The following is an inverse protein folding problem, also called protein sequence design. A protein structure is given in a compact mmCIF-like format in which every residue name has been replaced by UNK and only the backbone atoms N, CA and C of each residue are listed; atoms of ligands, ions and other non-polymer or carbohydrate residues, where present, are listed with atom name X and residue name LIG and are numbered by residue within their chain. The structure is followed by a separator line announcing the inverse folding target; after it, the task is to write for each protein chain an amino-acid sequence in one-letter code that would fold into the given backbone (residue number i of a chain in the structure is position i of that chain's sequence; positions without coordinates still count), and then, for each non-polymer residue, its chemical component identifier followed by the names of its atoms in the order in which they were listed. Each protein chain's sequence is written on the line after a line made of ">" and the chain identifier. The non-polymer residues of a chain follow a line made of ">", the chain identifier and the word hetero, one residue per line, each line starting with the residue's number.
data_IF_633279728494
#
_entry.id   IF_633279728494
#
_cell.length_a   1.000
_cell.length_b   1.000
_cell.length_c   1.000
_cell.angle_alpha   90.00
_cell.angle_beta   90.00
_cell.angle_gamma   90.00
#
_symmetry.space_group_name_H-M   'P 1'
#
loop_
_entity.id
_entity.type
_entity.pdbx_description
1 polymer ?
#
# COMPACT_ATOMS: atom_id res chain seq x y z
N UNK A 1 -45.71 -8.30 25.22
CA UNK A 1 -44.46 -6.81 25.36
C UNK A 1 -43.21 -7.84 24.69
N UNK A 2 -43.15 -7.90 23.47
CA UNK A 2 -41.55 -8.82 23.15
C UNK A 2 -41.21 -7.92 21.79
N UNK A 3 -41.93 -7.20 20.92
CA UNK A 3 -41.02 -6.66 19.68
C UNK A 3 -40.64 -5.24 20.41
N UNK A 4 -40.39 -4.49 21.13
CA UNK A 4 -40.22 -3.17 20.91
C UNK A 4 -38.59 -3.05 21.17
N UNK A 5 -38.14 -4.03 21.45
CA UNK A 5 -36.26 -4.52 21.93
C UNK A 5 -35.99 -4.77 20.49
N UNK A 6 -36.85 -5.42 19.94
CA UNK A 6 -35.90 -6.03 18.22
C UNK A 6 -35.59 -4.74 17.20
N UNK A 7 -36.37 -3.57 17.80
CA UNK A 7 -36.45 -2.49 16.28
C UNK A 7 -35.80 -1.29 17.08
N UNK A 8 -34.86 -1.19 18.58
CA UNK A 8 -34.69 -0.49 18.81
C UNK A 8 -33.21 -0.93 18.74
N UNK A 9 -32.49 -2.21 18.43
CA UNK A 9 -31.05 -2.60 18.25
C UNK A 9 -30.68 -1.85 17.05
N UNK A 10 -31.16 -2.13 15.73
CA UNK A 10 -31.24 -1.32 14.48
C UNK A 10 -30.86 -0.09 14.56
N UNK A 11 -31.73 0.85 15.17
CA UNK A 11 -31.97 2.35 15.47
C UNK A 11 -30.65 2.73 15.78
N UNK A 12 -30.07 2.02 16.80
CA UNK A 12 -29.13 2.73 17.61
C UNK A 12 -28.14 2.45 17.06
N UNK A 13 -27.89 1.35 15.87
CA UNK A 13 -26.36 0.68 15.13
C UNK A 13 -26.86 2.25 13.91
N UNK A 14 -27.76 2.15 13.63
CA UNK A 14 -27.89 3.37 12.60
C UNK A 14 -27.50 4.95 13.00
N UNK A 15 -27.86 5.01 14.14
CA UNK A 15 -27.38 6.07 14.62
C UNK A 15 -25.85 6.91 14.97
N UNK A 16 -25.02 5.36 15.19
CA UNK A 16 -23.80 5.14 15.64
C UNK A 16 -22.76 5.28 14.11
N UNK A 17 -24.11 5.12 13.13
CA UNK A 17 -23.08 5.24 12.10
C UNK A 17 -22.81 6.74 11.21
N UNK A 18 -24.43 7.36 11.26
CA UNK A 18 -24.60 8.79 11.23
C UNK A 18 -23.35 10.04 11.83
N UNK A 19 -23.18 9.29 13.00
CA UNK A 19 -22.10 9.95 13.81
C UNK A 19 -20.63 10.15 13.76
N UNK A 20 -20.30 8.88 13.14
CA UNK A 20 -19.15 9.16 12.27
C UNK A 20 -18.61 9.77 11.01
N UNK A 21 -19.43 9.92 10.15
CA UNK A 21 -19.85 10.44 8.93
C UNK A 21 -19.80 11.85 9.53
N UNK A 22 -20.11 12.35 10.33
CA UNK A 22 -20.05 13.85 10.54
C UNK A 22 -18.76 14.20 11.21
N UNK A 23 -18.35 13.14 11.84
CA UNK A 23 -16.80 13.79 12.56
C UNK A 23 -15.36 13.47 11.41
N UNK A 24 -16.00 12.80 10.61
CA UNK A 24 -14.78 12.62 9.57
C UNK A 24 -15.19 13.73 8.45
N UNK A 25 -16.23 14.20 7.95
CA UNK A 25 -16.16 15.34 7.61
C UNK A 25 -16.00 16.95 8.19
N UNK A 26 -15.57 16.99 9.46
CA UNK A 26 -15.07 17.80 10.37
C UNK A 26 -14.46 18.13 9.75
N UNK A 27 -13.18 17.01 10.41
CA UNK A 27 -11.32 16.82 10.04
C UNK A 27 -11.16 17.05 8.23
N UNK A 28 -12.06 16.47 7.50
CA UNK A 28 -11.92 17.30 6.19
C UNK A 28 -11.78 18.62 6.32
N UNK A 29 -12.53 19.58 6.67
CA UNK A 29 -12.78 21.11 6.63
C UNK A 29 -11.69 21.38 7.65
N UNK A 30 -11.36 20.95 8.80
CA UNK A 30 -10.31 21.48 9.77
C UNK A 30 -9.00 21.95 9.13
N UNK A 31 -8.38 23.09 9.62
CA UNK A 31 -6.93 24.15 9.03
C UNK A 31 -5.94 23.37 9.77
N UNK A 32 -6.55 22.61 11.46
CA UNK A 32 -5.67 22.45 11.81
C UNK A 32 -4.55 21.20 11.50
N UNK A 33 -3.62 21.03 11.30
CA UNK A 33 -2.64 19.83 10.54
C UNK A 33 -2.61 18.96 11.81
N UNK A 34 -2.36 19.15 13.12
CA UNK A 34 -1.88 18.42 13.76
C UNK A 34 -3.23 17.13 14.38
N UNK A 35 -4.82 18.07 14.71
CA UNK A 35 -5.68 17.54 14.43
C UNK A 35 -5.86 16.81 13.18
N UNK A 36 -6.03 16.97 12.32
CA UNK A 36 -6.07 15.96 10.77
C UNK A 36 -4.55 15.04 11.05
N UNK A 37 -3.49 15.07 11.43
CA UNK A 37 -3.23 14.28 11.44
C UNK A 37 -3.26 12.95 12.73
N UNK A 38 -3.91 13.39 13.67
CA UNK A 38 -3.90 12.45 14.71
C UNK A 38 -4.87 11.88 14.49
N UNK A 39 -6.04 12.47 13.80
CA UNK A 39 -7.29 11.99 13.25
C UNK A 39 -6.71 10.86 12.20
N UNK A 40 -5.90 11.10 11.34
CA UNK A 40 -5.67 9.76 10.41
C UNK A 40 -4.95 8.89 10.75
N UNK A 41 -3.96 8.79 11.57
CA UNK A 41 -3.10 8.08 12.91
C UNK A 41 -4.38 7.17 13.70
N UNK A 42 -5.82 7.63 13.91
CA UNK A 42 -6.76 7.05 14.36
C UNK A 42 -7.60 6.21 13.43
N UNK A 43 -8.05 7.08 12.50
CA UNK A 43 -8.80 6.08 11.56
C UNK A 43 -7.63 4.70 10.84
N UNK A 44 -6.69 4.86 10.75
CA UNK A 44 -5.70 3.66 10.26
C UNK A 44 -5.36 2.97 11.08
N UNK A 45 -5.26 3.33 12.83
CA UNK A 45 -5.38 2.26 13.59
C UNK A 45 -6.77 1.30 13.77
N UNK A 46 -7.83 2.13 13.39
CA UNK A 46 -9.80 1.04 13.30
C UNK A 46 -9.29 0.61 12.00
N UNK A 47 -8.58 0.54 11.35
CA UNK A 47 -8.78 -0.06 9.99
C UNK A 47 -8.81 0.87 8.38
N UNK A 48 -9.64 1.49 9.13
CA UNK A 48 -10.02 2.84 7.92
C UNK A 48 -9.18 3.07 6.91
N UNK A 49 -8.62 2.64 5.99
CA UNK A 49 -6.91 2.67 5.52
C UNK A 49 -7.51 3.97 4.39
N UNK A 50 -8.76 3.97 3.62
CA UNK A 50 -8.84 4.78 2.99
C UNK A 50 -9.11 6.14 3.25
N UNK A 51 -9.68 5.67 4.06
CA UNK A 51 -9.92 7.20 4.93
C UNK A 51 -8.07 8.01 5.39
N UNK A 52 -7.72 7.07 6.73
CA UNK A 52 -6.42 7.91 6.91
C UNK A 52 -5.69 8.00 5.66
N UNK A 53 -5.27 7.97 4.07
CA UNK A 53 -4.87 8.02 3.03
C UNK A 53 -5.38 9.53 2.88
N UNK A 54 -6.93 9.43 2.98
CA UNK A 54 -7.16 10.35 2.17
C UNK A 54 -6.56 12.08 3.05
N UNK A 55 -6.42 11.76 4.26
CA UNK A 55 -5.75 12.71 5.30
C UNK A 55 -4.66 12.76 5.48
N UNK A 56 -3.63 11.99 5.34
CA UNK A 56 -2.38 11.78 4.80
C UNK A 56 -1.82 12.72 3.98
N UNK A 57 -3.07 12.40 2.64
CA UNK A 57 -2.43 13.15 1.63
C UNK A 57 -2.45 14.48 1.25
N UNK A 58 -3.62 15.14 1.97
CA UNK A 58 -3.75 16.39 2.60
C UNK A 58 -2.10 17.65 3.68
N UNK A 59 -1.78 16.89 4.33
CA UNK A 59 -0.92 16.85 5.28
C UNK A 59 0.81 16.67 4.19
N UNK A 60 0.75 16.09 3.09
CA UNK A 60 2.30 16.20 2.24
C UNK A 60 2.99 17.78 2.22
N UNK A 61 1.47 18.91 1.83
CA UNK A 61 2.37 19.99 1.38
C UNK A 61 2.15 20.81 2.80
N UNK A 62 2.06 20.98 3.70
CA UNK A 62 1.57 21.62 4.73
C UNK A 62 2.98 21.15 5.69
N UNK A 63 3.22 20.36 5.40
CA UNK A 63 4.08 19.58 6.42
C UNK A 63 5.38 19.24 6.43
N UNK A 64 6.01 19.73 4.47
CA UNK A 64 6.96 19.47 4.12
C UNK A 64 7.69 19.71 4.53
N UNK A 65 9.29 18.82 4.56
CA UNK A 65 10.38 18.73 5.75
C UNK A 65 10.27 19.04 7.23
N UNK A 66 9.41 18.90 7.35
CA UNK A 66 8.91 18.22 8.85
C UNK A 66 8.83 17.13 9.16
N UNK A 67 8.94 16.07 10.98
CA UNK A 67 9.07 14.75 10.88
C UNK A 67 7.63 14.24 10.54
N UNK A 68 6.64 15.35 11.00
CA UNK A 68 5.23 14.91 10.56
C UNK A 68 4.76 15.02 9.19
N UNK A 69 5.50 15.32 8.34
CA UNK A 69 5.64 15.53 6.72
C UNK A 69 5.98 14.22 6.17
N UNK A 70 7.49 13.57 7.07
CA UNK A 70 8.01 12.51 6.74
C UNK A 70 6.98 11.55 7.30
N UNK A 71 6.45 11.29 8.41
CA UNK A 71 5.48 10.44 8.83
C UNK A 71 4.60 9.96 8.13
N UNK A 72 3.89 11.18 7.39
CA UNK A 72 2.60 11.47 6.69
C UNK A 72 2.77 10.53 5.74
N UNK A 73 4.00 10.89 4.57
CA UNK A 73 4.22 10.24 2.84
C UNK A 73 4.57 9.12 3.50
N UNK A 74 5.07 8.47 4.41
CA UNK A 74 5.39 6.86 5.32
C UNK A 74 3.84 6.46 5.22
N UNK A 75 3.09 6.78 5.92
CA UNK A 75 1.23 6.43 6.53
C UNK A 75 0.82 6.50 5.99
N UNK A 76 0.87 7.87 4.29
CA UNK A 76 0.03 7.59 2.73
C UNK A 76 0.31 6.06 2.36
N UNK A 77 1.71 6.05 2.29
CA UNK A 77 1.82 4.69 1.18
C UNK A 77 1.63 3.10 2.50
N UNK A 78 1.72 3.42 3.60
CA UNK A 78 1.84 1.92 4.33
C UNK A 78 -0.83 1.76 3.95
N UNK A 79 -1.41 2.96 4.69
CA UNK A 79 -2.59 3.26 3.98
C UNK A 79 -3.10 2.72 3.18
N UNK A 80 -2.65 3.35 1.84
CA UNK A 80 -3.07 2.42 0.40
C UNK A 80 -2.33 1.10 0.58
N UNK A 81 -1.34 0.22 1.28
CA UNK A 81 -1.03 -0.95 0.89
C UNK A 81 -1.89 -1.75 1.66
N UNK A 82 -2.60 -1.38 2.97
CA UNK A 82 -4.10 -2.08 3.66
C UNK A 82 -5.19 -1.85 3.08
N UNK A 83 -5.48 -0.75 2.71
CA UNK A 83 -6.33 -0.84 1.74
C UNK A 83 -6.22 -1.51 0.42
N UNK A 84 -5.19 -2.22 -0.20
CA UNK A 84 -4.74 -2.61 -1.14
C UNK A 84 -4.95 -1.83 -2.38
N UNK A 85 -4.65 -0.66 -2.67
CA UNK A 85 -4.59 0.20 -3.86
C UNK A 85 -3.13 0.10 -3.70
N UNK A 86 -2.66 -0.89 -4.89
CA UNK A 86 -0.62 -1.48 -4.78
C UNK A 86 -0.25 -0.46 -5.47
N UNK A 87 -0.82 -0.31 -6.44
CA UNK A 87 0.06 1.16 -7.42
C UNK A 87 0.20 2.22 -6.43
N UNK A 88 -1.11 3.11 -5.85
CA UNK A 88 -0.29 4.02 -5.12
C UNK A 88 0.30 3.87 -3.74
N UNK A 89 0.15 2.69 -3.59
CA UNK A 89 1.01 2.48 -2.33
C UNK A 89 2.59 2.42 -2.86
N UNK A 90 3.25 1.73 -4.24
CA UNK A 90 4.23 1.60 -4.49
C UNK A 90 4.64 2.74 -4.92
N UNK A 91 4.39 3.47 -5.42
CA UNK A 91 4.48 5.24 -5.88
C UNK A 91 5.11 6.07 -4.85
N UNK A 92 3.80 6.31 -3.34
CA UNK A 92 3.84 6.72 -2.45
C UNK A 92 5.43 6.45 -1.43
N UNK A 93 5.99 4.91 -1.54
CA UNK A 93 6.67 4.17 -1.00
C UNK A 93 7.77 4.60 -1.87
N UNK A 94 7.80 4.57 -3.06
CA UNK A 94 9.15 4.72 -3.92
C UNK A 94 9.48 6.54 -3.93
N UNK A 95 8.09 7.50 -3.55
CA UNK A 95 8.13 8.64 -2.90
C UNK A 95 8.85 9.08 -2.45
N UNK A 96 8.51 8.25 -0.75
CA UNK A 96 9.26 8.30 0.40
C UNK A 96 10.61 8.12 0.10
N UNK A 97 11.39 7.18 -0.12
CA UNK A 97 12.53 7.30 -0.34
C UNK A 97 13.42 7.63 -1.09
N UNK A 98 12.67 8.32 -1.78
CA UNK A 98 13.55 9.57 -2.47
C UNK A 98 13.51 10.81 -2.09
N UNK A 99 12.63 11.15 -1.70
CA UNK A 99 12.59 12.88 -1.27
C UNK A 99 13.11 12.48 0.36
N UNK A 100 13.36 10.95 1.37
CA UNK A 100 13.41 11.17 2.17
C UNK A 100 14.70 10.02 2.38
N UNK A 101 15.79 10.13 2.13
CA UNK A 101 16.65 8.72 1.46
C UNK A 101 17.86 8.65 2.79
N UNK A 102 17.26 9.22 4.19
CA UNK A 102 18.09 8.58 5.39
C UNK A 102 17.09 8.91 6.41
N UNK A 103 16.06 8.57 5.55
CA UNK A 103 14.40 8.55 6.93
C UNK A 103 14.41 7.59 7.91
N UNK A 104 13.81 7.65 8.60
CA UNK A 104 13.55 6.37 9.51
C UNK A 104 12.91 4.98 8.97
N UNK A 105 12.10 5.15 7.97
CA UNK A 105 11.24 4.20 7.62
C UNK A 105 12.00 3.64 6.17
N UNK A 106 13.14 4.49 5.71
CA UNK A 106 13.78 3.99 4.57
C UNK A 106 13.46 2.95 3.78
N UNK A 107 14.21 1.56 4.84
CA UNK A 107 14.27 0.79 4.36
C UNK A 107 13.11 -0.32 4.56
N UNK A 108 12.13 0.27 5.31
CA UNK A 108 11.23 -0.36 5.39
C UNK A 108 9.97 0.37 3.64
N UNK A 109 9.78 1.53 3.57
CA UNK A 109 9.67 2.12 2.27
C UNK A 109 10.11 1.27 0.74
N UNK A 110 11.86 1.12 1.10
CA UNK A 110 11.92 0.50 -0.27
C UNK A 110 11.59 -0.81 -0.41
N UNK A 111 11.34 -1.81 0.83
CA UNK A 111 11.17 -3.37 0.92
C UNK A 111 9.24 -3.15 0.47
N UNK A 112 8.62 -1.91 0.58
CA UNK A 112 7.31 -2.42 1.08
C UNK A 112 7.01 -1.45 -0.81
N UNK A 113 8.21 -0.72 -1.32
CA UNK A 113 7.71 -0.57 -2.66
C UNK A 113 7.88 -1.95 -3.35
N UNK A 114 8.73 -2.42 -3.49
CA UNK A 114 8.43 -4.15 -4.28
C UNK A 114 7.65 -5.24 -4.00
N UNK A 115 6.92 -5.18 -2.74
CA UNK A 115 5.67 -5.87 -2.32
C UNK A 115 4.89 -5.48 -2.67
N UNK A 116 4.42 -3.91 -2.95
CA UNK A 116 3.23 -3.72 -3.53
C UNK A 116 3.24 -4.23 -4.79
N UNK A 117 4.07 -3.70 -5.85
CA UNK A 117 4.86 -4.46 -7.30
C UNK A 117 4.34 -6.07 -7.44
N UNK A 118 4.57 -6.76 -6.44
CA UNK A 118 4.41 -8.08 -6.03
C UNK A 118 3.14 -8.35 -6.23
N UNK A 119 2.43 -7.47 -5.30
CA UNK A 119 0.90 -7.75 -5.36
C UNK A 119 0.32 -7.20 -6.30
N UNK A 120 0.72 -6.51 -7.57
CA UNK A 120 0.04 -6.15 -8.97
C UNK A 120 0.47 -7.65 -9.84
N UNK A 121 1.38 -8.41 -9.46
CA UNK A 121 1.57 -8.91 -10.23
C UNK A 121 0.29 -9.98 -11.09
N UNK A 122 0.00 -10.09 -12.16
CA UNK A 122 -0.76 -10.01 -13.08
C UNK A 122 -0.75 -11.85 -13.06
N UNK A 123 -1.76 -12.26 -13.96
CA UNK A 123 -1.74 -14.41 -14.17
C UNK A 123 -0.59 -14.04 -15.17
N UNK A 124 0.09 -15.49 -15.04
CA UNK A 124 0.61 -15.46 -16.15
C UNK A 124 0.85 -15.26 -17.22
N UNK A 125 -0.35 -15.37 -17.99
CA UNK A 125 -0.56 -15.32 -19.38
C UNK A 125 -0.77 -14.10 -19.58
N UNK A 126 -0.68 -12.79 -19.13
CA UNK A 126 -0.71 -11.77 -19.54
C UNK A 126 0.32 -11.34 -19.12
N UNK A 127 0.34 -10.04 -19.52
CA UNK A 127 1.77 -9.01 -19.67
C UNK A 127 2.29 -9.14 -18.11
N UNK A 128 3.95 -9.12 -18.34
CA UNK A 128 4.70 -9.61 -17.29
C UNK A 128 5.44 -8.34 -16.28
N UNK A 129 5.54 -6.80 -17.35
CA UNK A 129 6.04 -5.96 -17.04
C UNK A 129 5.75 -5.50 -15.36
N UNK A 130 4.82 -5.58 -14.56
CA UNK A 130 4.46 -5.69 -13.22
C UNK A 130 5.60 -6.21 -12.52
N UNK A 131 5.56 -8.02 -13.38
CA UNK A 131 6.79 -8.59 -12.70
C UNK A 131 8.43 -8.46 -12.49
N UNK A 132 8.57 -8.12 -13.69
CA UNK A 132 9.97 -7.66 -14.10
C UNK A 132 10.23 -6.18 -12.94
N UNK A 133 9.42 -5.11 -13.08
CA UNK A 133 8.85 -4.30 -12.14
C UNK A 133 9.83 -4.82 -10.88
N UNK A 134 8.89 -5.88 -10.19
CA UNK A 134 8.76 -6.13 -8.92
C UNK A 134 10.04 -6.90 -8.83
N UNK A 135 11.14 -7.77 -9.36
CA UNK A 135 12.32 -7.93 -8.99
C UNK A 135 13.11 -6.70 -9.13
N UNK A 136 13.09 -5.78 -10.12
CA UNK A 136 13.98 -4.66 -10.20
C UNK A 136 13.68 -4.25 -8.62
N UNK A 137 12.85 -3.70 -8.24
CA UNK A 137 12.46 -3.11 -7.15
C UNK A 137 13.21 -3.62 -5.98
N UNK A 138 13.23 -4.84 -5.69
CA UNK A 138 13.62 -6.08 -4.90
C UNK A 138 15.11 -6.35 -5.14
N UNK A 139 15.65 -6.61 -6.39
CA UNK A 139 17.15 -5.89 -6.22
C UNK A 139 17.19 -4.93 -6.36
N UNK A 140 17.19 -3.43 -6.04
CA UNK A 140 17.25 -2.26 -5.83
C UNK A 140 17.67 -2.45 -4.19
N UNK A 141 16.57 -3.20 -3.80
CA UNK A 141 16.42 -3.25 -1.94
C UNK A 141 17.58 -3.91 -1.69
N UNK A 142 17.91 -4.94 -1.70
CA UNK A 142 19.33 -5.66 -1.52
C UNK A 142 20.36 -4.98 -2.21
N UNK A 143 20.55 -4.13 -3.11
CA UNK A 143 21.48 -3.18 -3.33
C UNK A 143 22.20 -2.36 -2.22
N UNK A 144 20.87 -1.61 -1.85
CA UNK A 144 20.88 -0.14 -1.28
C UNK A 144 21.13 -0.80 0.73
N UNK A 145 20.37 -1.95 0.61
CA UNK A 145 20.18 -2.66 2.12
C UNK A 145 20.64 -3.90 2.21
N UNK A 146 22.30 -4.11 2.17
CA UNK A 146 23.11 -5.25 1.94
C UNK A 146 22.65 -6.03 3.27
N UNK A 147 22.77 -5.63 4.11
CA UNK A 147 22.44 -6.24 5.57
C UNK A 147 21.56 -5.86 6.30
N UNK A 148 20.47 -6.12 5.50
CA UNK A 148 18.99 -6.28 6.03
C UNK A 148 18.86 -7.61 6.47
N UNK A 149 17.79 -7.78 7.45
CA UNK A 149 17.50 -8.89 8.00
C UNK A 149 15.94 -9.75 7.20
N UNK A 150 15.71 -8.54 5.88
CA UNK A 150 14.66 -9.44 4.97
C UNK A 150 15.26 -10.15 3.98
N UNK A 151 16.85 -10.35 3.79
CA UNK A 151 17.83 -10.62 2.54
C UNK A 151 17.07 -12.30 2.30
N UNK A 152 17.01 -12.60 2.94
CA UNK A 152 16.19 -14.46 2.69
C UNK A 152 14.80 -14.23 2.19
N UNK A 153 13.67 -13.57 2.39
CA UNK A 153 12.62 -13.29 2.54
C UNK A 153 12.58 -12.59 0.91
N UNK A 154 13.33 -11.06 0.75
CA UNK A 154 13.58 -10.78 -0.71
C UNK A 154 13.92 -12.10 -1.68
N UNK A 155 15.31 -12.70 -1.45
CA UNK A 155 15.58 -13.89 -2.36
C UNK A 155 14.54 -14.45 -2.58
N UNK A 156 13.84 -14.96 -2.11
CA UNK A 156 12.79 -15.92 -1.90
C UNK A 156 11.53 -15.18 -2.70
N UNK A 157 11.03 -13.76 -3.00
CA UNK A 157 10.35 -13.72 -3.68
C UNK A 157 10.87 -13.50 -5.36
N UNK A 158 12.49 -12.94 -5.29
CA UNK A 158 12.98 -13.07 -6.45
C UNK A 158 12.69 -14.23 -7.08
N UNK A 159 13.38 -15.22 -6.56
CA UNK A 159 13.03 -16.42 -7.54
C UNK A 159 11.57 -17.10 -7.68
N UNK A 160 10.79 -16.80 -6.27
CA UNK A 160 9.32 -17.00 -7.20
C UNK A 160 8.82 -16.02 -8.27
N UNK A 161 9.58 -14.80 -8.33
CA UNK A 161 8.84 -14.25 -9.67
C UNK A 161 9.49 -14.71 -11.02
N UNK A 162 10.83 -14.99 -10.88
CA UNK A 162 11.88 -15.66 -11.98
C UNK A 162 10.95 -16.66 -12.18
N UNK A 163 10.81 -17.51 -11.77
CA UNK A 163 10.01 -19.04 -12.13
C UNK A 163 9.18 -18.69 -12.65
N UNK A 164 8.11 -17.64 -12.34
CA UNK A 164 6.60 -16.92 -13.16
C UNK A 164 7.06 -16.81 -14.24
N UNK A 165 8.53 -15.60 -15.00
CA UNK A 165 8.70 -15.26 -15.98
C UNK A 165 9.42 -16.37 -16.93
N UNK A 166 9.97 -18.07 -16.10
CA UNK A 166 10.16 -19.22 -17.10
C UNK A 166 8.98 -19.61 -17.22
N UNK A 167 7.87 -19.99 -16.51
CA UNK A 167 7.08 -20.43 -16.86
C UNK A 167 5.97 -19.88 -17.94
N UNK A 168 6.17 -19.13 -18.29
CA UNK A 168 5.33 -18.25 -18.82
C UNK A 168 5.83 -18.40 -20.61
N UNK A 169 7.37 -18.39 -20.54
CA UNK A 169 8.08 -18.50 -22.01
C UNK A 169 7.92 -19.77 -21.99
N UNK A 170 8.00 -21.00 -21.05
CA UNK A 170 7.47 -22.34 -21.34
C UNK A 170 6.23 -22.06 -22.21
N UNK A 171 4.85 -21.76 -21.70
CA UNK A 171 3.94 -22.14 -21.77
C UNK A 171 3.62 -21.39 -23.33
N UNK A 172 4.33 -20.25 -23.53
CA UNK A 172 4.34 -19.45 -24.77
C UNK A 172 5.11 -20.25 -25.61
N UNK A 173 5.95 -21.03 -25.67
CA UNK A 173 6.68 -22.06 -26.63
C UNK A 173 5.42 -23.20 -27.08
N UNK A 174 5.48 -23.74 -25.79
CA UNK A 174 4.53 -25.02 -25.89
C UNK A 174 3.30 -24.60 -26.69
N UNK A 175 2.41 -23.38 -26.44
CA UNK A 175 1.21 -23.13 -27.47
C UNK A 175 1.34 -23.27 -29.04
N UNK A 176 2.92 -22.41 -29.66
CA UNK A 176 3.81 -22.69 -30.73
C UNK A 176 3.91 -23.68 -31.25
N UNK A 177 4.31 -24.53 -30.84
CA UNK A 177 4.37 -26.17 -30.69
C UNK A 177 3.17 -26.53 -31.08
N UNK A 178 2.16 -27.03 -29.86
CA UNK A 178 1.01 -27.38 -30.53
C UNK A 178 0.18 -27.10 -31.99
N UNK A 179 0.20 -25.33 -31.61
CA UNK A 179 -0.03 -24.89 -33.43
C UNK A 179 0.40 -25.42 -34.85
N UNK A 180 1.96 -25.98 -34.66
CA UNK A 180 2.65 -26.81 -35.62
C UNK A 180 3.05 -25.23 -36.19
N UNK A 181 3.49 -23.85 -35.73
CA UNK A 181 3.91 -22.44 -35.73
C UNK A 181 5.51 -23.16 -35.50
N UNK A 182 6.59 -23.20 -36.35
CA UNK A 182 7.73 -23.19 -35.68
C UNK A 182 8.79 -23.07 -36.83
#
# INVERSE_FOLDING_TARGET
>A
MGNSRLIFLPLLLVLTMLSACSEYSAVLKSNDYEYRYEAAKALYADGHYRQAAELFSMLLAPLKGTSYGEESLYMLAESNLRAKDYESAAMFFKKYYQVYPKGHYMEMARFNSGYSLYKQVADIRLDQTSTMEAIREYQDFLDYCPNTGLKEQTHAVIYELQDRLVEKEYLSAKLYYDLGTY
#
